data_IF_404346458427
#
_entry.id   IF_404346458427
#
_cell.length_a   1.000
_cell.length_b   1.000
_cell.length_c   1.000
_cell.angle_alpha   90.00
_cell.angle_beta   90.00
_cell.angle_gamma   90.00
#
_symmetry.space_group_name_H-M   'P 1'
#
loop_
_entity.id
_entity.type
_entity.pdbx_description
1 polymer ?
#
# COMPACT_ATOMS: atom_id res chain seq x y z
N UNK A 1 -45.82 -68.49 15.05
CA UNK A 1 -45.90 -68.42 16.45
C UNK A 1 -44.96 -67.37 16.68
N UNK A 2 -45.34 -65.99 17.05
CA UNK A 2 -45.33 -64.51 17.06
C UNK A 2 -43.99 -64.51 18.14
N UNK A 3 -42.91 -63.58 17.34
CA UNK A 3 -41.67 -63.09 17.88
C UNK A 3 -41.35 -61.90 17.26
N UNK A 4 -42.22 -60.55 18.46
CA UNK A 4 -42.13 -59.42 18.18
C UNK A 4 -40.63 -58.85 17.92
N UNK A 5 -39.85 -58.00 16.87
CA UNK A 5 -38.55 -57.08 17.89
C UNK A 5 -39.17 -56.03 18.69
N UNK A 6 -38.28 -55.98 20.28
CA UNK A 6 -38.15 -55.41 21.03
C UNK A 6 -37.86 -53.57 20.36
N UNK A 7 -39.06 -52.43 20.83
CA UNK A 7 -38.87 -51.30 20.54
C UNK A 7 -37.88 -50.53 21.35
N UNK A 8 -36.96 -49.93 21.14
CA UNK A 8 -36.13 -48.90 21.95
C UNK A 8 -36.64 -48.09 22.15
N UNK A 9 -36.68 -46.77 22.85
CA UNK A 9 -37.05 -45.58 22.81
C UNK A 9 -35.73 -44.73 21.85
N UNK A 10 -35.78 -43.97 21.02
CA UNK A 10 -34.72 -43.08 20.67
C UNK A 10 -34.24 -41.97 21.42
N UNK A 11 -32.69 -42.03 21.66
CA UNK A 11 -32.10 -41.28 22.83
C UNK A 11 -32.34 -39.77 22.23
N UNK A 12 -32.90 -39.18 23.32
CA UNK A 12 -32.81 -37.32 23.99
C UNK A 12 -31.27 -37.26 23.45
N UNK A 13 -31.01 -36.80 22.28
CA UNK A 13 -29.47 -35.96 21.52
C UNK A 13 -29.53 -34.78 22.68
N UNK A 14 -28.58 -34.46 23.45
CA UNK A 14 -28.44 -32.87 24.16
C UNK A 14 -28.01 -32.17 23.17
N UNK A 15 -29.27 -31.51 23.24
CA UNK A 15 -29.36 -29.83 22.73
C UNK A 15 -28.41 -29.08 23.54
N UNK A 16 -27.82 -29.02 24.19
CA UNK A 16 -27.24 -28.28 25.14
C UNK A 16 -25.44 -28.43 25.03
N UNK A 17 -24.77 -29.18 23.40
CA UNK A 17 -23.89 -29.29 23.32
C UNK A 17 -23.48 -28.11 22.09
N UNK A 18 -24.09 -28.64 21.14
CA UNK A 18 -24.80 -27.52 19.80
C UNK A 18 -24.33 -25.92 20.61
N UNK A 19 -25.14 -25.13 21.32
CA UNK A 19 -25.63 -23.82 21.71
C UNK A 19 -23.74 -23.44 22.09
N UNK A 20 -22.77 -24.58 22.22
CA UNK A 20 -21.47 -23.81 23.13
C UNK A 20 -20.68 -23.79 21.89
N UNK A 21 -21.08 -24.82 20.95
CA UNK A 21 -20.22 -24.32 19.75
C UNK A 21 -20.09 -23.39 18.81
N UNK A 22 -21.83 -23.36 18.96
CA UNK A 22 -21.60 -21.83 17.88
C UNK A 22 -21.20 -20.68 19.02
N UNK A 23 -21.03 -20.49 20.04
CA UNK A 23 -20.49 -19.43 20.61
C UNK A 23 -18.98 -20.07 20.10
N UNK A 24 -18.08 -20.60 20.45
CA UNK A 24 -17.09 -21.05 19.75
C UNK A 24 -16.46 -20.82 18.82
N UNK A 25 -17.53 -20.96 17.60
CA UNK A 25 -17.13 -20.80 16.11
C UNK A 25 -17.82 -19.03 15.98
N UNK A 26 -18.80 -18.44 17.20
CA UNK A 26 -18.70 -16.97 16.98
C UNK A 26 -17.18 -15.77 17.34
N UNK A 27 -16.60 -16.77 18.32
CA UNK A 27 -15.21 -16.24 19.06
C UNK A 27 -14.02 -15.93 17.53
N UNK A 28 -13.84 -17.13 16.97
CA UNK A 28 -13.26 -17.44 15.71
C UNK A 28 -13.59 -16.87 14.72
N UNK A 29 -14.73 -16.48 14.50
CA UNK A 29 -14.95 -15.15 13.22
C UNK A 29 -14.62 -14.35 13.79
N UNK A 30 -14.86 -13.32 14.90
CA UNK A 30 -14.88 -12.30 15.35
C UNK A 30 -12.94 -12.01 15.91
N UNK A 31 -12.11 -13.35 15.93
CA UNK A 31 -11.14 -13.19 16.27
C UNK A 31 -10.34 -13.21 14.64
N UNK A 32 -10.71 -13.86 13.49
CA UNK A 32 -10.17 -13.40 11.99
C UNK A 32 -10.69 -12.04 11.42
N UNK A 33 -11.84 -11.56 11.68
CA UNK A 33 -11.86 -10.35 11.33
C UNK A 33 -11.01 -9.05 12.30
N UNK A 34 -10.77 -9.36 13.22
CA UNK A 34 -10.18 -8.79 14.23
C UNK A 34 -8.65 -9.08 13.71
N UNK A 35 -7.82 -10.04 13.32
CA UNK A 35 -6.64 -10.62 12.75
C UNK A 35 -7.02 -9.78 10.89
N UNK A 36 -7.59 -10.00 10.64
CA UNK A 36 -7.55 -8.93 8.97
C UNK A 36 -7.46 -7.71 9.28
N UNK A 37 -8.44 -6.85 10.26
CA UNK A 37 -8.31 -5.61 10.62
C UNK A 37 -6.79 -5.38 10.88
N UNK A 38 -5.88 -6.22 11.49
CA UNK A 38 -4.66 -6.09 12.41
C UNK A 38 -3.51 -6.01 11.11
N UNK A 39 -3.99 -6.75 10.11
CA UNK A 39 -2.83 -6.97 9.32
C UNK A 39 -3.09 -5.84 8.32
N UNK A 40 -4.42 -5.21 7.95
CA UNK A 40 -4.14 -3.87 7.43
C UNK A 40 -4.01 -2.92 8.49
N UNK A 41 -3.99 -2.60 9.84
CA UNK A 41 -3.65 -2.20 10.30
C UNK A 41 -1.91 -2.32 10.56
N UNK A 42 -0.90 -3.50 10.37
CA UNK A 42 0.18 -3.77 10.44
C UNK A 42 1.02 -3.51 9.72
N UNK A 43 0.21 -4.00 8.17
CA UNK A 43 0.88 -3.63 7.14
C UNK A 43 1.08 -2.24 6.47
N UNK A 44 0.35 -1.38 7.61
CA UNK A 44 0.15 0.19 7.21
C UNK A 44 2.26 0.94 7.38
N UNK A 45 2.72 0.21 8.50
CA UNK A 45 3.39 0.52 8.76
C UNK A 45 4.80 0.14 7.90
N UNK A 46 4.80 -1.02 6.95
CA UNK A 46 5.57 -1.33 5.97
C UNK A 46 4.95 -2.01 4.52
N UNK A 47 4.12 -1.51 4.44
CA UNK A 47 3.48 -1.67 2.43
C UNK A 47 2.58 -0.25 2.46
N UNK A 48 3.20 0.54 1.87
CA UNK A 48 2.36 1.54 1.51
C UNK A 48 2.51 1.44 -0.05
N UNK A 49 1.94 0.37 -0.55
CA UNK A 49 1.29 0.63 -2.05
C UNK A 49 -0.01 -0.21 -1.97
N UNK A 50 -1.32 0.79 -2.36
CA UNK A 50 -2.24 0.26 -2.99
C UNK A 50 -3.38 0.75 -1.97
N UNK A 51 -3.51 1.73 -1.53
CA UNK A 51 -4.76 1.96 -0.88
C UNK A 51 -5.39 3.46 -0.89
N UNK A 52 -6.11 4.10 -2.21
CA UNK A 52 -6.70 5.35 -2.64
C UNK A 52 -7.10 5.54 -1.43
N UNK A 53 -6.83 6.45 -0.47
CA UNK A 53 -7.62 7.17 0.78
C UNK A 53 -6.94 8.61 1.17
N UNK A 54 -7.63 9.53 0.70
CA UNK A 54 -6.46 10.97 0.47
C UNK A 54 -7.18 11.55 2.51
N UNK A 55 -5.92 11.29 3.06
CA UNK A 55 -5.61 11.70 4.29
C UNK A 55 -4.21 11.73 3.84
N UNK A 56 -4.08 13.37 4.15
CA UNK A 56 -2.90 13.63 3.74
C UNK A 56 -1.74 13.47 4.95
N UNK A 57 -0.69 12.24 4.39
CA UNK A 57 0.26 11.28 5.17
C UNK A 57 1.17 12.48 4.64
N UNK A 58 1.90 13.55 4.60
CA UNK A 58 2.89 13.79 4.01
C UNK A 58 3.52 12.97 3.13
N UNK A 59 3.40 13.04 1.32
CA UNK A 59 4.32 12.10 1.00
C UNK A 59 6.05 11.98 1.46
N UNK A 60 5.98 10.34 1.68
CA UNK A 60 6.67 9.72 1.93
C UNK A 60 7.80 10.51 1.23
N UNK A 61 9.03 11.55 1.73
CA UNK A 61 9.67 12.19 1.00
C UNK A 61 9.93 13.93 0.78
N UNK A 62 8.40 14.39 1.23
CA UNK A 62 8.03 15.89 1.65
C UNK A 62 9.15 15.91 3.00
N UNK A 63 8.69 15.34 3.70
CA UNK A 63 9.17 15.43 5.52
C UNK A 63 10.78 15.45 5.70
N UNK A 64 11.44 14.81 4.38
CA UNK A 64 12.74 14.77 4.44
C UNK A 64 13.55 16.10 3.87
N UNK A 65 12.48 16.52 2.98
CA UNK A 65 12.84 18.18 2.32
C UNK A 65 12.66 18.76 3.00
N UNK A 66 11.81 18.91 3.86
CA UNK A 66 11.53 20.05 4.77
C UNK A 66 12.70 19.53 6.22
N UNK A 67 13.09 18.61 6.35
CA UNK A 67 13.63 18.90 7.57
C UNK A 67 15.79 19.21 7.01
N UNK A 68 15.64 18.82 5.68
CA UNK A 68 16.74 19.47 4.88
C UNK A 68 16.65 20.87 4.60
N UNK A 69 15.74 21.51 4.42
CA UNK A 69 15.42 23.19 4.64
C UNK A 69 15.60 23.85 5.83
N UNK A 70 14.74 23.06 6.99
CA UNK A 70 15.18 23.38 8.46
C UNK A 70 16.60 23.68 9.04
N UNK A 71 17.72 22.88 8.49
CA UNK A 71 18.73 22.77 8.76
C UNK A 71 19.85 23.15 7.87
N UNK A 72 18.89 24.14 6.56
CA UNK A 72 19.61 25.10 5.87
C UNK A 72 20.38 24.42 4.93
N UNK A 73 19.85 23.04 4.75
CA UNK A 73 21.10 22.08 3.52
C UNK A 73 19.89 21.79 2.46
N UNK A 74 18.74 22.93 2.03
CA UNK A 74 17.86 22.76 0.93
C UNK A 74 19.05 22.27 -0.13
N UNK A 75 20.17 22.89 -0.80
CA UNK A 75 21.14 22.84 -1.80
C UNK A 75 21.24 21.13 -1.80
N UNK A 76 21.32 20.45 -0.81
CA UNK A 76 22.11 18.92 -1.33
C UNK A 76 20.87 18.62 -1.92
N UNK A 77 19.60 18.74 -1.72
CA UNK A 77 18.75 17.92 -2.90
C UNK A 77 18.36 18.98 -4.23
N UNK A 78 18.87 19.81 -4.17
CA UNK A 78 18.73 20.83 -5.50
C UNK A 78 19.79 20.40 -6.87
N UNK A 79 18.70 20.59 -8.02
CA UNK A 79 19.22 19.90 -9.15
C UNK A 79 20.52 20.21 -9.61
N UNK A 80 20.98 21.30 -9.51
CA UNK A 80 22.34 21.73 -9.72
C UNK A 80 23.45 22.00 -8.73
N UNK A 81 23.33 21.01 -7.60
CA UNK A 81 24.12 20.85 -6.74
C UNK A 81 25.27 19.20 -7.27
N UNK A 82 26.30 19.54 -7.02
CA UNK A 82 27.26 18.40 -7.41
C UNK A 82 27.65 17.87 -6.41
N UNK A 83 27.52 16.63 -6.91
CA UNK A 83 28.14 15.90 -5.90
C UNK A 83 29.61 15.73 -4.97
N UNK A 84 30.46 16.43 -5.83
CA UNK A 84 31.58 16.89 -5.05
C UNK A 84 30.96 17.89 -3.89
N UNK A 85 30.34 18.73 -4.23
CA UNK A 85 30.11 19.49 -3.13
C UNK A 85 29.61 19.30 -1.95
N UNK A 86 28.21 18.37 -2.43
CA UNK A 86 27.37 17.78 -1.15
C UNK A 86 28.72 16.65 -0.21
N UNK A 87 29.74 15.97 -0.75
CA UNK A 87 30.49 15.41 0.22
C UNK A 87 31.22 16.33 0.63
N UNK A 88 31.71 17.31 0.11
CA UNK A 88 33.01 18.32 0.92
C UNK A 88 31.83 19.31 1.91
N UNK A 89 30.36 19.38 1.91
CA UNK A 89 29.68 19.85 3.05
C UNK A 89 29.49 18.70 4.06
N UNK A 90 28.97 17.71 3.76
CA UNK A 90 28.67 16.47 4.83
C UNK A 90 30.48 16.48 5.82
N UNK A 91 31.47 16.06 4.85
CA UNK A 91 33.13 16.31 5.38
C UNK A 91 33.10 17.79 6.87
N UNK A 92 32.92 19.06 6.60
CA UNK A 92 33.07 19.26 7.44
C UNK A 92 31.87 19.46 9.00
N UNK A 93 30.85 18.56 8.86
CA UNK A 93 30.09 17.81 9.78
C UNK A 93 30.89 16.85 11.00
N UNK A 94 30.32 16.95 12.16
CA UNK A 94 30.48 15.89 12.76
C UNK A 94 29.70 14.49 12.15
N UNK A 95 30.77 12.95 12.31
CA UNK A 95 29.91 11.70 11.94
C UNK A 95 28.54 11.07 12.73
N UNK A 96 28.17 11.52 13.24
CA UNK A 96 26.62 11.48 13.28
C UNK A 96 25.60 12.31 12.65
N UNK A 97 26.30 13.88 12.35
CA UNK A 97 25.56 14.57 11.65
C UNK A 97 25.17 14.02 10.10
N UNK A 98 26.32 13.92 9.79
CA UNK A 98 26.78 13.46 8.31
C UNK A 98 25.75 11.77 7.81
N UNK A 99 26.03 11.34 8.79
CA UNK A 99 25.11 10.35 8.74
C UNK A 99 23.39 10.30 9.02
N UNK A 100 23.19 11.48 9.55
CA UNK A 100 21.49 12.02 10.05
C UNK A 100 21.26 12.54 8.39
N UNK A 101 21.95 13.58 8.10
CA UNK A 101 22.08 13.97 6.91
C UNK A 101 21.92 12.97 5.57
N UNK A 102 23.00 12.60 5.45
CA UNK A 102 22.59 11.24 4.78
C UNK A 102 21.55 10.47 4.66
N UNK A 103 20.96 9.69 5.92
CA UNK A 103 20.19 8.79 6.01
C UNK A 103 18.84 9.88 5.39
N UNK A 104 18.29 10.94 5.54
CA UNK A 104 17.74 12.05 5.23
C UNK A 104 17.54 12.48 3.27
N UNK A 105 18.70 12.53 2.78
CA UNK A 105 18.97 12.64 1.60
C UNK A 105 18.72 11.10 0.97
N UNK A 106 19.35 9.78 1.65
CA UNK A 106 19.19 8.73 0.89
C UNK A 106 17.37 8.41 0.41
N UNK A 107 16.83 9.08 1.95
CA UNK A 107 14.80 8.83 2.21
C UNK A 107 14.23 9.45 0.68
N UNK A 108 14.69 10.57 1.10
CA UNK A 108 14.22 12.17 -0.23
C UNK A 108 14.53 11.38 -1.79
N UNK A 109 15.85 10.67 -2.19
CA UNK A 109 16.11 10.51 -2.91
C UNK A 109 15.43 9.56 -3.98
N UNK A 110 15.13 7.96 -2.59
CA UNK A 110 14.22 6.79 -3.04
C UNK A 110 12.97 7.55 -3.48
N UNK A 111 12.47 8.23 -2.63
CA UNK A 111 10.85 8.85 -2.69
C UNK A 111 10.85 9.51 -4.06
N UNK A 112 11.51 10.13 -4.29
CA UNK A 112 11.60 11.35 -5.41
C UNK A 112 11.43 9.76 -6.75
N UNK A 113 12.30 8.89 -6.99
CA UNK A 113 12.19 7.52 -7.83
C UNK A 113 10.81 7.04 -7.68
N UNK A 114 10.21 6.79 -6.67
CA UNK A 114 9.09 6.14 -6.06
C UNK A 114 7.81 6.75 -7.02
N UNK A 115 7.75 8.20 -7.04
CA UNK A 115 6.52 9.56 -7.39
C UNK A 115 6.59 9.42 -8.64
N UNK A 116 7.99 9.23 -9.68
CA UNK A 116 8.54 9.42 -11.46
C UNK A 116 7.99 8.20 -11.97
N UNK A 117 7.11 6.89 -10.84
CA UNK A 117 6.17 5.79 -11.58
C UNK A 117 5.31 6.61 -12.21
N UNK A 118 5.11 6.58 -13.61
CA UNK A 118 4.47 6.67 -14.39
C UNK A 118 2.69 5.55 -13.78
N UNK A 119 1.67 6.60 -13.44
CA UNK A 119 0.41 5.86 -13.41
C UNK A 119 -0.03 4.68 -14.13
N UNK A 120 -0.23 3.27 -13.11
CA UNK A 120 -0.66 2.42 -13.86
C UNK A 120 -1.37 2.70 -14.62
N UNK A 121 -1.18 2.33 -16.10
CA UNK A 121 -2.56 1.92 -17.27
C UNK A 121 -3.08 1.33 -17.16
N UNK A 122 -4.48 1.88 -17.38
CA UNK A 122 -5.82 0.49 -17.68
C UNK A 122 -5.23 -0.41 -18.86
N UNK A 123 -4.85 -1.56 -18.30
CA UNK A 123 -4.67 -2.27 -19.25
C UNK A 123 -5.27 -2.39 -20.61
N UNK A 124 -6.44 -1.69 -20.46
CA UNK A 124 -7.46 -2.00 -21.77
C UNK A 124 -6.62 -0.91 -22.85
N UNK A 125 -5.67 -0.02 -22.36
CA UNK A 125 -4.89 1.15 -22.98
C UNK A 125 -3.36 0.77 -23.34
N UNK A 126 -2.97 -0.63 -23.15
CA UNK A 126 -2.02 -0.94 -23.35
C UNK A 126 -2.04 -0.99 -24.51
N UNK A 127 -3.33 -2.19 -24.94
CA UNK A 127 -3.14 -2.54 -26.44
C UNK A 127 -4.21 -1.55 -27.55
N UNK A 128 -4.70 -0.15 -27.23
CA UNK A 128 -5.21 0.54 -27.86
C UNK A 128 -4.10 1.59 -28.81
N UNK A 129 -3.21 1.69 -28.06
CA UNK A 129 -1.90 2.17 -29.37
C UNK A 129 -1.92 1.84 -30.56
N UNK A 130 -2.24 0.88 -31.15
CA UNK A 130 -2.54 0.35 -32.60
C UNK A 130 -3.58 0.48 -33.64
N UNK A 131 -4.60 1.41 -32.63
CA UNK A 131 -5.57 1.52 -34.10
C UNK A 131 -4.94 2.90 -34.34
N UNK A 132 -4.28 3.12 -36.14
CA UNK A 132 -4.26 4.32 -36.18
C UNK A 132 -5.98 4.74 -36.61
N UNK A 133 -6.18 5.92 -36.17
CA UNK A 133 -7.60 6.53 -36.30
C UNK A 133 -7.43 6.59 -37.69
N UNK A 134 -8.46 5.91 -38.63
CA UNK A 134 -8.67 5.94 -39.63
C UNK A 134 -9.81 7.15 -39.91
N UNK A 135 -9.01 8.20 -40.81
CA UNK A 135 -9.42 9.45 -40.88
C UNK A 135 -10.86 9.39 -41.81
N UNK A 136 -11.99 9.24 -40.89
CA UNK A 136 -13.48 8.37 -41.79
C UNK A 136 -13.81 10.43 -42.30
N UNK A 137 -14.14 10.57 -43.31
CA UNK A 137 -15.35 11.71 -43.96
C UNK A 137 -14.94 13.15 -43.47
N UNK A 138 -13.93 13.15 -45.23
CA UNK A 138 -14.30 14.92 -45.74
C UNK A 138 -15.08 14.78 -46.95
N UNK A 139 -16.11 14.69 -46.51
CA UNK A 139 -16.92 14.74 -48.03
C UNK A 139 -18.35 15.47 -47.75
N UNK A 140 -17.79 16.76 -48.55
CA UNK A 140 -18.61 17.92 -48.67
C UNK A 140 -17.88 18.46 -49.19
N UNK A 141 -18.66 18.84 -50.50
CA UNK A 141 -19.77 18.59 -51.80
C UNK A 141 -19.21 19.22 -52.79
N UNK A 142 -19.53 18.53 -53.92
CA UNK A 142 -19.82 19.03 -55.52
C UNK A 142 -21.20 20.13 -55.44
N UNK A 143 -20.76 21.63 -55.83
CA UNK A 143 -21.57 22.16 -56.51
C UNK A 143 -20.91 23.47 -56.96
#
# INVERSE_FOLDING_TARGET
>A
MSQAPCTKPPDRLSTDCLRSQDSLDRLSVDDFWQEVQNIHQSGSDSEQEGSVGDAKQPEEGEQEKEWLQDAGLSTLISEDSEDVDNVGLLSTLTRTQAAAVQRRLDTYTCSVRKKNKQPVRDVRDIFRADNPKVKRGASLSEE
#
